data_IF_308999961090
#
_entry.id   IF_308999961090
#
_cell.length_a   1.000
_cell.length_b   1.000
_cell.length_c   1.000
_cell.angle_alpha   90.00
_cell.angle_beta   90.00
_cell.angle_gamma   90.00
#
_symmetry.space_group_name_H-M   'P 1'
#
loop_
_entity.id
_entity.type
_entity.pdbx_description
1 polymer ?
#
# COMPACT_ATOMS: atom_id res chain seq x y z
N UNK A 1 0.57 -16.26 -6.52
CA UNK A 1 -0.94 -16.29 -5.57
C UNK A 1 -1.71 -15.27 -5.85
N UNK A 2 -3.48 -15.98 -5.90
CA UNK A 2 -3.98 -15.00 -6.10
C UNK A 2 -4.79 -14.50 -4.76
N UNK A 3 -4.97 -13.14 -4.51
CA UNK A 3 -5.66 -12.62 -3.71
C UNK A 3 -7.26 -13.36 -3.28
N UNK A 4 -7.63 -13.73 -2.26
CA UNK A 4 -8.97 -14.22 -2.14
C UNK A 4 -9.77 -12.89 -1.41
N UNK A 5 -10.59 -12.77 -1.78
CA UNK A 5 -11.90 -11.76 -1.15
C UNK A 5 -12.85 -12.69 -0.01
N UNK A 6 -13.58 -12.14 0.92
CA UNK A 6 -14.04 -12.68 1.58
C UNK A 6 -15.63 -12.35 0.62
N UNK A 7 -16.46 -13.35 1.27
CA UNK A 7 -18.20 -13.37 0.59
C UNK A 7 -18.83 -11.92 0.93
N UNK A 8 -18.35 -11.17 1.79
CA UNK A 8 -18.54 -9.83 2.32
C UNK A 8 -17.96 -8.80 2.23
N UNK A 9 -17.02 -8.96 1.21
CA UNK A 9 -16.07 -8.12 1.25
C UNK A 9 -16.32 -6.81 0.41
N UNK A 10 -16.41 -6.22 1.28
CA UNK A 10 -16.55 -4.69 0.86
C UNK A 10 -15.69 -3.65 1.05
N UNK A 11 -15.73 -2.30 1.65
CA UNK A 11 -14.71 -1.33 1.74
C UNK A 11 -13.70 -1.78 2.48
N UNK A 12 -13.79 -2.38 3.70
CA UNK A 12 -13.12 -2.73 5.15
C UNK A 12 -11.95 -3.87 3.73
N UNK A 13 -12.48 -4.61 3.35
CA UNK A 13 -11.38 -5.82 2.57
C UNK A 13 -10.57 -5.11 1.36
N UNK A 14 -11.19 -4.24 0.47
CA UNK A 14 -10.55 -3.67 -0.62
C UNK A 14 -9.78 -2.40 0.00
N UNK A 15 -10.09 -1.75 1.16
CA UNK A 15 -9.47 -0.86 1.88
C UNK A 15 -7.65 -1.63 2.08
N UNK A 16 -7.52 -2.85 2.52
CA UNK A 16 -6.70 -3.72 3.63
C UNK A 16 -6.29 -4.26 2.19
N UNK A 17 -6.55 -4.52 0.66
CA UNK A 17 -5.72 -4.86 -0.51
C UNK A 17 -5.26 -3.94 -0.70
N UNK A 18 -5.55 -2.75 -1.04
CA UNK A 18 -4.70 -1.52 -1.52
C UNK A 18 -3.94 -1.65 -0.42
N UNK A 19 -4.22 -1.77 0.57
CA UNK A 19 -2.81 -0.75 1.60
C UNK A 19 -2.09 -1.94 1.34
N UNK A 20 -1.98 -3.13 1.50
CA UNK A 20 -0.88 -4.00 1.35
C UNK A 20 -0.48 -4.68 0.39
N UNK A 21 -1.42 -4.83 -0.59
CA UNK A 21 -0.76 -5.48 -2.25
C UNK A 21 -0.34 -4.28 -3.10
N UNK A 22 -0.69 -2.89 -2.81
CA UNK A 22 -0.67 -2.04 -3.88
C UNK A 22 0.67 -1.05 -3.57
N UNK A 23 -0.58 0.04 -2.14
CA UNK A 23 0.19 0.89 -2.01
C UNK A 23 2.29 0.74 -1.04
N UNK A 24 1.70 -0.21 -0.05
CA UNK A 24 2.82 -0.68 0.76
C UNK A 24 4.17 -1.37 -0.34
N UNK A 25 3.98 -2.14 -1.24
CA UNK A 25 4.93 -2.54 -1.89
C UNK A 25 5.44 -1.45 -2.87
N UNK A 26 4.33 -0.32 -3.35
CA UNK A 26 4.55 0.65 -4.56
C UNK A 26 5.82 1.76 -3.14
N UNK A 27 5.56 1.80 -2.40
CA UNK A 27 6.32 2.67 -1.39
C UNK A 27 7.95 1.65 -1.13
N UNK A 28 7.88 0.89 -1.12
CA UNK A 28 9.50 0.00 -1.29
C UNK A 28 9.90 -0.41 -2.39
N UNK A 29 9.25 -0.12 -2.98
CA UNK A 29 9.80 -0.02 -4.60
C UNK A 29 10.41 1.23 -5.01
N UNK A 30 9.75 2.48 -5.29
CA UNK A 30 10.28 3.75 -5.12
C UNK A 30 10.60 4.37 -3.94
N UNK A 31 11.05 3.69 -2.94
CA UNK A 31 11.77 3.85 -1.75
C UNK A 31 11.46 5.53 -1.35
N UNK A 32 10.43 5.83 -1.18
CA UNK A 32 9.83 6.86 -0.66
C UNK A 32 8.25 6.67 0.21
N UNK A 33 7.84 7.61 0.88
CA UNK A 33 6.14 7.32 1.22
C UNK A 33 5.24 8.42 0.54
N UNK A 34 5.87 9.23 -0.35
CA UNK A 34 4.90 9.91 -1.27
C UNK A 34 5.00 9.64 -2.30
N UNK A 35 3.74 9.55 -3.37
CA UNK A 35 3.84 8.77 -4.78
C UNK A 35 2.87 9.35 -5.49
N UNK A 36 2.82 9.47 -6.78
CA UNK A 36 1.76 10.36 -7.45
C UNK A 36 0.78 9.45 -7.79
N UNK A 37 -0.57 9.96 -8.65
CA UNK A 37 -1.49 9.15 -8.92
C UNK A 37 -0.93 8.50 -9.94
N UNK A 38 0.01 8.38 -10.71
CA UNK A 38 0.54 7.84 -11.80
C UNK A 38 1.37 6.31 -11.07
N UNK A 39 1.94 6.62 -10.70
CA UNK A 39 2.45 5.97 -9.47
C UNK A 39 1.22 4.74 -9.25
N UNK A 40 0.90 5.22 -8.49
CA UNK A 40 -0.52 4.42 -8.30
C UNK A 40 -1.03 3.74 -8.68
N UNK A 41 -1.58 4.21 -9.93
CA UNK A 41 -2.61 3.64 -10.96
C UNK A 41 -1.31 2.50 -12.08
N UNK A 42 -0.24 2.65 -12.04
CA UNK A 42 0.21 1.65 -12.91
C UNK A 42 0.63 0.62 -11.85
N UNK A 43 0.89 0.68 -10.66
CA UNK A 43 1.19 -0.76 -9.53
C UNK A 43 -0.09 -0.93 -9.38
N UNK A 44 -1.41 -0.67 -9.14
CA UNK A 44 -2.57 -0.84 -8.67
C UNK A 44 -3.23 -2.08 -10.45
N UNK A 45 -2.75 -1.51 -11.77
CA UNK A 45 -2.83 -1.88 -12.30
C UNK A 45 -2.40 -3.14 -12.34
N UNK A 46 -0.58 -3.40 -12.40
CA UNK A 46 0.28 -4.37 -12.09
C UNK A 46 -0.53 -5.55 -11.21
N UNK A 47 -1.23 -5.37 -10.40
CA UNK A 47 -1.79 -6.11 -9.07
C UNK A 47 -3.13 -6.96 -9.23
N UNK A 48 -3.68 -5.63 -10.25
CA UNK A 48 -5.09 -6.57 -10.65
C UNK A 48 -5.03 -7.10 -11.43
N UNK A 49 -3.72 -7.21 -12.32
CA UNK A 49 -3.65 -8.00 -13.66
C UNK A 49 -3.49 -9.28 -12.91
N UNK A 50 -2.36 -9.26 -12.16
CA UNK A 50 -2.26 -10.81 -11.43
C UNK A 50 -2.55 -11.54 -10.80
N UNK A 51 -3.34 -10.64 -10.19
CA UNK A 51 -4.39 -11.15 -8.99
C UNK A 51 -5.93 -10.95 -9.17
N UNK A 52 -6.24 -10.99 -10.41
CA UNK A 52 -7.73 -10.96 -11.12
C UNK A 52 -8.53 -10.39 -10.66
N UNK A 53 -8.36 -8.86 -9.50
CA UNK A 53 -9.04 -8.25 -9.49
C UNK A 53 -9.31 -7.01 -10.04
N UNK A 54 -10.91 -6.41 -9.55
CA UNK A 54 -10.81 -4.95 -10.30
C UNK A 54 -10.60 -4.01 -10.40
N UNK A 55 -10.21 -3.10 -11.17
CA UNK A 55 -9.61 -1.62 -10.77
C UNK A 55 -10.76 -0.86 -9.89
N UNK A 56 -12.09 -0.69 -10.42
CA UNK A 56 -12.90 0.18 -9.26
C UNK A 56 -12.59 -0.08 -8.15
N UNK A 57 -13.12 -1.54 -7.66
CA UNK A 57 -12.66 -1.73 -5.95
C UNK A 57 -11.63 -1.18 -5.96
N UNK A 58 -10.17 -1.46 -6.58
CA UNK A 58 -8.79 -1.14 -6.56
C UNK A 58 -9.13 0.52 -5.65
N UNK A 59 -9.94 1.12 -6.98
CA UNK A 59 -10.26 2.43 -6.52
C UNK A 59 -11.15 3.17 -5.45
N UNK A 60 -11.67 2.19 -5.09
CA UNK A 60 -12.80 2.12 -3.60
C UNK A 60 -11.75 2.56 -2.36
N UNK A 61 -11.03 0.74 -2.58
CA UNK A 61 -10.05 1.13 -1.97
C UNK A 61 -8.80 2.37 -1.08
N UNK A 62 -8.35 2.76 -2.27
CA UNK A 62 -8.08 3.97 -2.25
C UNK A 62 -9.01 5.53 -1.53
N UNK A 63 -10.16 5.33 -2.10
CA UNK A 63 -10.72 6.07 -1.08
C UNK A 63 -10.77 6.16 -0.42
N UNK A 64 -11.47 4.75 0.40
CA UNK A 64 -11.70 4.37 1.78
C UNK A 64 -10.03 4.90 2.74
N UNK A 65 -9.23 4.80 1.95
CA UNK A 65 -7.65 5.07 3.09
C UNK A 65 -7.66 6.51 3.26
N UNK A 66 -8.26 6.87 2.05
CA UNK A 66 -8.18 8.48 2.22
C UNK A 66 -9.23 8.85 2.98
N UNK A 67 -10.15 8.21 2.84
CA UNK A 67 -11.30 8.75 4.13
C UNK A 67 -10.76 8.37 5.50
N UNK A 68 -10.30 7.40 5.91
CA UNK A 68 -9.52 6.87 7.39
C UNK A 68 -8.47 7.74 7.44
N UNK A 69 -8.23 8.41 6.60
CA UNK A 69 -6.75 9.14 7.11
C UNK A 69 -5.22 8.62 7.10
N UNK A 70 -5.31 7.42 6.57
CA UNK A 70 -4.31 6.67 6.41
C UNK A 70 -3.50 7.22 5.68
N UNK A 71 -3.99 7.59 3.97
CA UNK A 71 -3.55 7.93 3.35
C UNK A 71 -3.86 9.25 3.55
N UNK A 72 -2.90 10.81 2.83
CA UNK A 72 -3.17 11.85 2.49
C UNK A 72 -3.22 12.55 1.26
N UNK A 73 -4.05 13.06 1.19
CA UNK A 73 -3.62 13.99 -0.74
C UNK A 73 -3.46 15.19 -0.74
N UNK A 74 -2.55 15.63 -1.55
CA UNK A 74 -2.25 17.04 -1.73
C UNK A 74 -1.47 17.34 -2.70
N UNK A 75 -2.83 17.73 -3.74
CA UNK A 75 -2.38 18.18 -5.27
C UNK A 75 -2.23 16.98 -5.83
N UNK A 76 -1.54 16.74 -6.74
CA UNK A 76 -1.43 15.49 -7.78
C UNK A 76 -0.63 14.44 -6.78
N UNK A 77 -0.24 14.38 -5.52
CA UNK A 77 0.43 13.45 -4.97
C UNK A 77 0.33 12.99 -3.35
N UNK A 78 0.17 12.01 -2.79
CA UNK A 78 -0.46 10.75 -1.70
C UNK A 78 1.08 10.79 -0.94
N UNK A 79 0.47 10.72 0.36
CA UNK A 79 1.64 10.28 1.43
C UNK A 79 1.10 9.62 2.42
N UNK A 80 1.66 8.71 3.08
CA UNK A 80 1.13 8.00 4.27
C UNK A 80 1.18 8.85 5.29
N UNK A 81 0.02 8.81 6.22
CA UNK A 81 -0.10 9.43 7.62
C UNK A 81 1.28 9.27 8.76
N UNK A 82 2.13 10.06 8.57
CA UNK A 82 3.37 9.94 9.47
C UNK A 82 3.00 8.87 10.53
N UNK A 83 1.90 8.86 11.41
CA UNK A 83 1.99 7.75 12.43
C UNK A 83 1.57 6.58 12.16
N UNK A 84 1.68 5.95 10.74
CA UNK A 84 1.59 4.77 10.06
C UNK A 84 2.82 4.14 9.28
N UNK A 85 3.79 4.97 9.85
CA UNK A 85 5.15 4.85 9.14
C UNK A 85 5.46 3.75 9.79
N UNK A 86 5.89 4.05 11.10
CA UNK A 86 6.52 2.94 11.80
C UNK A 86 5.52 1.04 11.71
N UNK A 87 4.06 1.31 11.55
CA UNK A 87 3.81 0.08 11.56
C UNK A 87 4.31 -0.48 10.21
N UNK A 88 4.39 0.73 9.52
CA UNK A 88 4.80 -0.17 7.68
C UNK A 88 6.06 -0.92 7.85
N UNK A 89 7.07 0.21 8.67
CA UNK A 89 8.14 -0.69 8.66
C UNK A 89 8.27 -2.11 9.64
N UNK A 90 7.58 -2.02 10.77
CA UNK A 90 7.31 -3.52 11.53
C UNK A 90 7.38 -4.07 10.63
N UNK A 91 6.56 -4.38 10.04
CA UNK A 91 6.31 -5.35 9.04
C UNK A 91 7.17 -5.84 7.89
N UNK A 92 7.55 -4.74 7.21
CA UNK A 92 8.78 -4.51 5.97
C UNK A 92 10.08 -5.26 6.90
N UNK A 93 10.27 -4.92 8.31
CA UNK A 93 11.25 -5.04 8.93
C UNK A 93 11.55 -6.67 9.54
N UNK A 94 10.46 -7.23 9.45
CA UNK A 94 10.63 -8.33 10.15
C UNK A 94 11.78 -9.17 9.29
N UNK A 95 11.57 -8.88 7.59
CA UNK A 95 12.33 -9.40 6.70
C UNK A 95 14.02 -8.36 6.59
N UNK A 96 13.78 -7.04 6.62
CA UNK A 96 14.63 -6.40 6.17
C UNK A 96 15.55 -5.92 7.16
N UNK A 97 15.04 -5.81 8.70
CA UNK A 97 15.81 -5.22 9.68
C UNK A 97 16.92 -6.52 9.91
N UNK A 98 17.12 -7.05 9.80
CA UNK A 98 18.36 -7.59 10.15
C UNK A 98 19.15 -7.25 9.42
N UNK A 99 18.99 -7.19 7.99
CA UNK A 99 19.90 -6.59 7.37
C UNK A 99 20.37 -5.17 7.33
N UNK A 100 19.71 -4.33 7.70
CA UNK A 100 19.80 -2.87 8.20
C UNK A 100 20.37 -2.73 9.68
N UNK A 101 20.04 -3.72 10.32
CA UNK A 101 20.73 -3.41 11.40
C UNK A 101 21.91 -4.02 11.71
N UNK A 102 22.13 -4.99 11.06
CA UNK A 102 23.86 -5.28 10.95
C UNK A 102 24.09 -4.43 10.04
N UNK A 103 23.54 -3.92 9.52
CA UNK A 103 24.62 -2.82 8.01
C UNK A 103 24.85 -1.35 9.48
N UNK A 104 23.93 -1.42 10.08
CA UNK A 104 23.77 0.26 11.00
C UNK A 104 24.76 0.11 12.33
N UNK A 105 24.87 -1.14 12.59
CA UNK A 105 24.81 -1.45 14.28
C UNK A 105 26.51 -1.82 14.01
N UNK A 106 27.31 -1.31 13.23
CA UNK A 106 28.90 -1.22 13.34
C UNK A 106 29.71 -0.31 14.22
#
# INVERSE_FOLDING_TARGET
MLIKKGKYATATQNRRIVWEQIVWPLILEIDDVVFSLKQYQKKRDEVCYKNNLKIPEMSRGLVSLLQKGMIIKENATYSIHYRLIPYMRLKADCDYATAINESKMK
#
